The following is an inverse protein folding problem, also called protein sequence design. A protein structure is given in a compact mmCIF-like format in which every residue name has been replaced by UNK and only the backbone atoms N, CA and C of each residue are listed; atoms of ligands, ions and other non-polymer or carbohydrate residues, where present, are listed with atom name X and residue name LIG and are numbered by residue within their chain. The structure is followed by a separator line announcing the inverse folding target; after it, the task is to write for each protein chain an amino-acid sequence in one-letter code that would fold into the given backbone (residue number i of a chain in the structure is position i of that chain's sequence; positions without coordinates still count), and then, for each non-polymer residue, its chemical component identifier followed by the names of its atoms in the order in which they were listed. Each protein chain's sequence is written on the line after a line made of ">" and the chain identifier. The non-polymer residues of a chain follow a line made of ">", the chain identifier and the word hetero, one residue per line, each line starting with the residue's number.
data_IF_594108695133
#
_entry.id   IF_594108695133
#
_cell.length_a   1.000
_cell.length_b   1.000
_cell.length_c   1.000
_cell.angle_alpha   90.00
_cell.angle_beta   90.00
_cell.angle_gamma   90.00
#
_symmetry.space_group_name_H-M   'P 1'
#
loop_
_entity.id
_entity.type
_entity.pdbx_description
1 polymer ?
#
# COMPACT_ATOMS: atom_id res chain seq x y z
N UNK A 1 87.45 19.32 26.88
CA UNK A 1 86.04 20.24 25.79
C UNK A 1 85.46 19.56 25.28
N UNK A 2 84.22 19.11 26.19
CA UNK A 2 82.65 18.67 26.02
C UNK A 2 81.35 20.03 25.49
N UNK A 3 81.16 20.99 24.97
CA UNK A 3 79.82 20.88 24.98
C UNK A 3 79.07 20.35 24.72
N UNK A 4 77.73 19.81 25.34
CA UNK A 4 76.80 19.27 25.09
C UNK A 4 75.39 20.36 24.81
N UNK A 5 74.53 20.23 23.34
CA UNK A 5 73.81 21.00 22.67
C UNK A 5 72.59 21.26 23.95
N UNK A 6 72.36 22.36 24.31
CA UNK A 6 70.78 22.63 24.76
C UNK A 6 69.59 22.17 24.09
N UNK A 7 69.26 21.50 24.92
CA UNK A 7 66.93 21.68 24.32
C UNK A 7 66.72 22.67 24.01
N UNK A 8 66.32 22.65 22.80
CA UNK A 8 65.60 23.96 21.72
C UNK A 8 64.39 23.80 22.49
N UNK A 9 63.49 24.73 23.56
CA UNK A 9 62.19 24.86 24.36
C UNK A 9 61.67 25.10 23.08
N UNK A 10 60.38 24.33 22.82
CA UNK A 10 59.58 24.42 21.83
C UNK A 10 58.36 25.35 22.43
N UNK A 11 58.29 26.44 22.36
CA UNK A 11 57.38 27.39 23.16
C UNK A 11 55.75 26.87 22.43
N UNK A 12 55.25 26.19 23.08
CA UNK A 12 53.83 25.87 22.92
C UNK A 12 52.89 27.12 22.91
N UNK A 13 52.96 28.00 21.72
CA UNK A 13 52.06 29.16 22.04
C UNK A 13 50.76 28.57 22.29
N UNK A 14 50.31 28.74 23.53
CA UNK A 14 49.01 28.86 23.92
C UNK A 14 47.89 29.49 22.83
N UNK A 15 46.92 28.07 22.12
CA UNK A 15 46.16 29.29 20.40
C UNK A 15 45.14 30.11 21.25
N UNK A 16 44.97 31.24 20.92
CA UNK A 16 44.27 32.61 21.44
C UNK A 16 42.97 32.14 21.17
N UNK A 17 42.72 33.01 22.02
CA UNK A 17 40.95 32.79 21.59
C UNK A 17 40.48 33.08 20.44
N UNK A 18 41.26 34.35 19.98
CA UNK A 18 40.61 34.46 18.19
C UNK A 18 40.90 33.33 17.20
N UNK A 19 41.84 32.67 17.72
CA UNK A 19 41.94 31.67 16.50
C UNK A 19 40.99 30.37 16.51
N UNK A 20 40.61 29.97 18.26
CA UNK A 20 39.54 29.39 18.57
C UNK A 20 37.93 29.57 18.01
N UNK A 21 37.88 31.22 18.05
CA UNK A 21 36.69 31.68 17.70
C UNK A 21 36.17 31.39 16.04
N UNK A 22 37.68 31.61 15.16
CA UNK A 22 37.62 31.35 13.82
C UNK A 22 37.59 29.90 13.31
N UNK A 23 38.47 28.87 14.32
CA UNK A 23 37.82 27.08 13.53
C UNK A 23 36.46 27.14 14.20
N UNK A 24 35.65 27.73 15.33
CA UNK A 24 34.41 27.41 15.77
C UNK A 24 33.52 27.78 14.36
N UNK A 25 33.89 29.36 13.79
CA UNK A 25 32.59 29.62 12.48
C UNK A 25 33.31 28.77 11.72
N UNK A 26 34.20 28.59 10.99
CA UNK A 26 34.90 27.54 10.06
C UNK A 26 34.12 26.10 10.15
N UNK A 27 34.37 25.58 11.17
CA UNK A 27 33.10 24.36 11.63
C UNK A 27 31.59 24.76 11.11
N UNK A 28 31.39 25.33 11.87
CA UNK A 28 29.89 25.77 11.86
C UNK A 28 29.55 25.85 10.21
N UNK A 29 30.11 26.59 9.62
CA UNK A 29 30.22 26.89 8.02
C UNK A 29 29.80 25.45 7.40
N UNK A 30 31.14 24.78 7.51
CA UNK A 30 31.19 23.29 7.08
C UNK A 30 29.87 22.27 7.54
N UNK A 31 29.69 22.13 8.89
CA UNK A 31 28.63 21.76 9.74
C UNK A 31 27.13 22.38 8.47
N UNK A 32 26.99 22.98 8.04
CA UNK A 32 25.67 23.86 7.67
C UNK A 32 25.66 23.81 6.16
N UNK A 33 27.01 23.67 5.17
CA UNK A 33 26.97 23.19 4.23
C UNK A 33 26.59 21.78 3.74
N UNK A 34 27.15 20.72 5.07
CA UNK A 34 26.64 19.30 5.18
C UNK A 34 25.31 19.52 5.26
N UNK A 35 24.57 19.83 6.07
CA UNK A 35 23.49 20.17 6.51
C UNK A 35 22.07 20.03 5.51
N UNK A 36 22.70 21.34 4.41
CA UNK A 36 21.87 22.13 3.38
C UNK A 36 21.89 20.66 2.65
N UNK A 37 23.08 20.34 2.20
CA UNK A 37 23.18 19.15 1.04
C UNK A 37 22.56 17.83 1.41
N UNK A 38 22.67 17.51 2.58
CA UNK A 38 21.82 16.53 3.10
C UNK A 38 20.60 16.23 3.46
N UNK A 39 19.77 17.61 3.61
CA UNK A 39 17.77 17.72 3.66
C UNK A 39 18.10 18.24 2.11
N UNK A 40 18.53 18.74 1.20
CA UNK A 40 18.40 18.28 -0.16
C UNK A 40 18.17 17.14 -0.64
N UNK A 41 18.99 16.09 -0.68
CA UNK A 41 19.14 15.13 -0.97
C UNK A 41 17.70 13.81 -0.16
N UNK A 42 17.28 14.64 1.07
CA UNK A 42 16.16 13.74 1.96
C UNK A 42 14.68 14.44 1.27
N UNK A 43 15.09 15.68 0.80
CA UNK A 43 13.73 16.15 0.09
C UNK A 43 13.77 15.66 -1.14
N UNK A 44 14.26 15.40 -2.01
CA UNK A 44 14.67 15.07 -3.55
C UNK A 44 14.41 13.35 -3.51
N UNK A 45 14.55 12.61 -1.98
CA UNK A 45 14.10 11.30 -2.42
C UNK A 45 12.49 11.40 -1.56
N UNK A 46 12.08 12.19 -0.84
CA UNK A 46 10.71 12.08 -1.20
C UNK A 46 10.12 12.62 -2.05
N UNK A 47 10.39 13.15 -2.53
CA UNK A 47 9.64 13.44 -3.65
C UNK A 47 9.16 12.39 -4.52
N UNK A 48 10.75 11.83 -4.63
CA UNK A 48 10.47 10.22 -5.62
C UNK A 48 9.54 9.45 -5.06
N UNK A 49 9.23 8.83 -3.94
CA UNK A 49 8.88 8.55 -3.12
C UNK A 49 7.02 8.96 -3.10
N UNK A 50 6.79 10.67 -3.21
CA UNK A 50 5.51 10.91 -3.51
C UNK A 50 5.39 10.25 -4.82
N UNK A 51 5.66 10.81 -6.22
CA UNK A 51 5.49 10.22 -7.22
C UNK A 51 5.38 8.50 -7.38
N UNK A 52 5.80 7.81 -6.45
CA UNK A 52 6.08 6.47 -6.04
C UNK A 52 4.69 6.33 -5.97
N UNK A 53 3.96 6.94 -5.22
CA UNK A 53 2.78 6.87 -4.08
C UNK A 53 1.54 6.85 -5.02
N UNK A 54 1.64 8.42 -5.49
CA UNK A 54 0.62 8.69 -6.82
C UNK A 54 0.46 7.57 -7.92
N UNK A 55 1.77 7.08 -8.23
CA UNK A 55 1.65 5.76 -9.26
C UNK A 55 0.63 4.30 -8.56
N UNK A 56 1.10 4.36 -7.11
CA UNK A 56 0.71 2.74 -6.99
C UNK A 56 -1.18 3.58 -5.98
N UNK A 57 -1.79 4.51 -6.17
CA UNK A 57 -2.49 4.95 -6.02
C UNK A 57 -3.41 4.70 -7.17
N UNK A 58 -3.04 5.33 -8.47
CA UNK A 58 -3.12 4.98 -10.05
C UNK A 58 -3.50 3.81 -10.84
N UNK A 59 -2.71 2.62 -10.20
CA UNK A 59 -2.39 1.52 -10.63
C UNK A 59 -3.64 0.81 -9.52
N UNK A 60 -3.60 0.89 -8.51
CA UNK A 60 -4.34 0.12 -7.37
C UNK A 60 -5.84 0.78 -7.57
N UNK A 61 -6.46 1.85 -8.00
CA UNK A 61 -7.64 2.60 -8.52
C UNK A 61 -8.19 1.88 -10.19
N UNK A 62 -7.28 1.82 -10.96
CA UNK A 62 -7.24 0.62 -12.05
C UNK A 62 -7.63 -0.56 -11.76
N UNK A 63 -6.96 -1.31 -10.77
CA UNK A 63 -7.28 -2.31 -10.71
C UNK A 63 -8.34 -3.06 -9.82
N UNK A 64 -8.95 -1.86 -9.12
CA UNK A 64 -10.10 -2.10 -7.97
C UNK A 64 -11.08 -1.52 -9.49
N UNK A 65 -11.26 -1.06 -10.66
CA UNK A 65 -12.02 -0.55 -11.42
C UNK A 65 -12.52 -1.83 -12.18
N UNK A 66 -11.20 -2.66 -12.66
CA UNK A 66 -11.52 -3.93 -13.37
C UNK A 66 -12.03 -4.92 -12.87
N UNK A 67 -11.66 -5.24 -11.04
CA UNK A 67 -12.41 -5.96 -10.16
C UNK A 67 -13.95 -5.92 -10.72
N UNK A 68 -14.34 -4.32 -10.38
CA UNK A 68 -15.68 -3.67 -9.93
C UNK A 68 -16.45 -4.02 -11.11
N UNK A 69 -15.59 -4.04 -12.39
CA UNK A 69 -16.23 -4.43 -13.01
C UNK A 69 -16.03 -5.81 -13.77
N UNK A 70 -15.31 -6.86 -13.38
CA UNK A 70 -15.47 -8.06 -13.94
C UNK A 70 -16.97 -8.81 -12.86
N UNK A 71 -16.67 -7.86 -11.68
CA UNK A 71 -18.07 -8.37 -10.64
C UNK A 71 -19.11 -8.15 -11.24
N UNK A 72 -19.44 -7.12 -12.02
CA UNK A 72 -20.36 -6.35 -12.49
C UNK A 72 -20.84 -7.76 -14.00
N UNK A 73 -19.99 -7.52 -14.29
CA UNK A 73 -20.05 -8.63 -15.93
C UNK A 73 -20.37 -10.28 -15.28
N UNK A 74 -20.19 -10.40 -13.81
CA UNK A 74 -19.93 -12.02 -13.41
C UNK A 74 -21.82 -12.15 -12.91
N UNK A 75 -21.65 -10.48 -12.63
CA UNK A 75 -23.40 -10.23 -11.77
C UNK A 75 -24.20 -9.99 -12.80
N UNK A 76 -24.11 -9.70 -13.65
CA UNK A 76 -25.05 -9.92 -15.53
C UNK A 76 -25.59 -11.38 -15.76
N UNK A 77 -25.32 -12.14 -14.81
CA UNK A 77 -25.90 -13.68 -15.10
C UNK A 77 -27.88 -13.05 -15.58
N UNK A 78 -28.10 -12.99 -16.72
CA UNK A 78 -29.40 -12.80 -17.66
C UNK A 78 -30.24 -14.17 -16.77
N UNK A 79 -30.89 -13.51 -15.75
CA UNK A 79 -32.28 -14.45 -15.04
C UNK A 79 -33.18 -13.92 -16.33
N UNK A 80 -33.25 -16.03 -17.10
CA UNK A 80 -33.95 -15.97 -17.52
C UNK A 80 -35.36 -16.27 -17.12
N UNK A 81 -36.35 -15.41 -17.53
CA UNK A 81 -37.82 -15.54 -16.98
C UNK A 81 -38.59 -16.38 -18.04
N UNK A 82 -39.89 -17.17 -17.98
CA UNK A 82 -40.65 -17.51 -19.09
C UNK A 82 -41.07 -16.77 -20.30
N UNK A 83 -41.01 -15.41 -19.66
CA UNK A 83 -41.88 -14.25 -20.62
C UNK A 83 -40.47 -13.74 -21.29
N UNK A 84 -40.12 -13.40 -20.54
CA UNK A 84 -38.29 -13.02 -21.41
C UNK A 84 -38.39 -14.38 -22.78
N UNK A 85 -38.38 -15.47 -22.27
CA UNK A 85 -38.15 -16.23 -23.38
C UNK A 85 -38.91 -16.59 -24.44
N UNK A 86 -40.41 -16.33 -24.60
CA UNK A 86 -41.51 -16.40 -25.40
C UNK A 86 -41.22 -15.45 -25.96
N UNK A 87 -41.15 -14.18 -25.25
CA UNK A 87 -40.76 -12.77 -26.38
C UNK A 87 -39.50 -12.82 -27.35
N UNK A 88 -38.60 -13.63 -27.10
CA UNK A 88 -37.13 -13.56 -27.78
C UNK A 88 -37.58 -15.09 -28.37
N UNK A 89 -38.12 -16.15 -27.84
CA UNK A 89 -38.34 -17.29 -29.24
C UNK A 89 -39.63 -17.13 -29.08
N UNK A 90 -40.20 -16.93 -30.31
CA UNK A 90 -41.73 -17.41 -30.69
C UNK A 90 -42.32 -18.69 -30.35
N UNK A 91 -40.77 -19.98 -30.70
CA UNK A 91 -41.65 -21.03 -29.94
C UNK A 91 -40.31 -21.99 -29.19
N UNK A 92 -40.64 -22.93 -28.08
CA UNK A 92 -39.98 -23.62 -27.98
C UNK A 92 -38.86 -24.34 -28.47
N UNK A 93 -39.28 -24.87 -29.36
CA UNK A 93 -38.27 -25.76 -30.11
C UNK A 93 -37.54 -24.92 -30.69
N UNK A 94 -37.66 -23.63 -31.38
CA UNK A 94 -36.25 -22.70 -31.60
C UNK A 94 -35.13 -22.27 -30.12
N UNK A 95 -35.82 -21.85 -28.95
CA UNK A 95 -34.80 -21.82 -28.04
C UNK A 95 -33.98 -22.83 -27.53
N UNK A 96 -34.43 -24.14 -27.69
CA UNK A 96 -33.81 -25.26 -27.50
C UNK A 96 -33.03 -25.28 -28.98
N UNK A 97 -33.47 -25.28 -29.88
CA UNK A 97 -32.11 -25.46 -31.23
C UNK A 97 -30.88 -24.47 -30.59
N UNK A 98 -31.57 -23.12 -30.05
CA UNK A 98 -30.32 -21.75 -29.76
C UNK A 98 -29.66 -22.16 -28.80
N UNK A 99 -30.34 -22.46 -27.34
CA UNK A 99 -28.99 -23.10 -26.07
C UNK A 99 -29.08 -24.52 -26.08
N UNK A 100 -29.30 -25.31 -27.41
CA UNK A 100 -29.31 -26.81 -27.23
C UNK A 100 -28.97 -27.35 -26.60
N UNK A 101 -30.27 -26.84 -25.64
CA UNK A 101 -30.83 -27.66 -24.42
C UNK A 101 -31.77 -28.25 -24.63
N UNK A 102 -32.09 -29.81 -24.03
CA UNK A 102 -33.13 -30.56 -24.05
C UNK A 102 -34.23 -30.05 -22.68
N UNK A 103 -35.24 -29.86 -23.07
CA UNK A 103 -36.71 -29.57 -22.04
C UNK A 103 -37.72 -30.18 -22.27
N UNK A 104 -38.52 -30.11 -21.57
CA UNK A 104 -39.98 -30.32 -21.97
C UNK A 104 -40.99 -29.54 -21.97
N UNK A 105 -40.43 -28.43 -21.10
CA UNK A 105 -41.06 -26.82 -20.84
C UNK A 105 -40.71 -26.11 -21.26
N UNK A 106 -41.02 -24.81 -21.37
CA UNK A 106 -41.02 -23.51 -21.02
C UNK A 106 -39.97 -23.14 -19.47
N UNK A 107 -40.80 -23.85 -18.68
CA UNK A 107 -40.60 -23.67 -17.17
C UNK A 107 -38.74 -24.61 -16.83
N UNK A 108 -38.67 -25.91 -16.90
CA UNK A 108 -37.36 -26.83 -17.30
C UNK A 108 -36.50 -25.66 -18.21
N UNK A 109 -36.55 -25.12 -19.46
CA UNK A 109 -36.06 -24.33 -20.06
C UNK A 109 -35.20 -23.52 -19.50
N UNK A 110 -35.99 -22.56 -18.73
CA UNK A 110 -35.85 -21.53 -17.44
C UNK A 110 -35.12 -21.98 -16.61
N UNK A 111 -35.29 -23.13 -15.69
CA UNK A 111 -34.41 -23.77 -14.79
C UNK A 111 -33.07 -24.00 -15.41
N UNK A 112 -33.03 -25.13 -16.79
CA UNK A 112 -31.79 -25.59 -16.81
C UNK A 112 -30.99 -24.59 -17.32
N UNK A 113 -31.34 -23.33 -17.73
CA UNK A 113 -30.84 -21.87 -18.26
C UNK A 113 -30.35 -21.09 -16.84
N UNK A 114 -30.78 -21.02 -16.16
CA UNK A 114 -30.57 -20.52 -14.57
C UNK A 114 -29.62 -21.22 -13.66
N UNK A 115 -30.20 -22.53 -13.81
CA UNK A 115 -29.72 -23.37 -13.02
C UNK A 115 -27.76 -23.87 -14.03
N UNK A 116 -27.81 -23.54 -14.69
CA UNK A 116 -26.39 -23.92 -15.67
C UNK A 116 -25.04 -22.02 -15.87
N UNK A 117 -26.57 -21.10 -15.37
CA UNK A 117 -25.51 -20.20 -14.50
C UNK A 117 -25.43 -19.47 -13.31
N UNK A 118 -25.43 -20.79 -12.45
CA UNK A 118 -25.67 -20.88 -11.16
C UNK A 118 -24.04 -21.01 -10.68
N UNK A 119 -23.35 -20.31 -9.89
CA UNK A 119 -22.26 -20.62 -9.26
C UNK A 119 -22.24 -21.72 -8.43
N UNK A 120 -21.41 -22.33 -9.10
CA UNK A 120 -21.26 -23.89 -8.48
C UNK A 120 -20.52 -23.68 -6.19
N UNK A 121 -21.96 -23.90 -5.76
CA UNK A 121 -21.24 -23.98 -4.71
C UNK A 121 -19.63 -24.53 -4.10
N UNK A 122 -19.54 -25.51 -4.61
CA UNK A 122 -18.64 -26.50 -4.16
C UNK A 122 -17.34 -25.91 -4.93
N UNK A 123 -16.94 -24.82 -5.22
CA UNK A 123 -15.16 -24.43 -5.66
C UNK A 123 -15.09 -23.04 -4.54
N UNK A 124 -14.83 -23.72 -3.18
CA UNK A 124 -14.03 -23.19 -1.96
C UNK A 124 -12.38 -22.92 -2.79
N UNK A 125 -12.43 -22.08 -3.07
CA UNK A 125 -10.93 -21.75 -4.04
C UNK A 125 -10.21 -20.83 -2.49
N UNK A 126 -9.49 -21.72 -2.20
CA UNK A 126 -9.01 -21.01 -0.82
C UNK A 126 -8.06 -20.16 -1.36
N UNK A 127 -7.46 -19.84 -2.43
CA UNK A 127 -7.30 -18.39 -3.04
C UNK A 127 -8.00 -17.01 -3.56
N UNK A 128 -9.26 -17.45 -2.97
CA UNK A 128 -9.91 -16.62 -2.70
C UNK A 128 -10.78 -15.36 -1.48
N UNK A 129 -9.77 -15.48 -0.79
CA UNK A 129 -10.08 -14.38 0.37
C UNK A 129 -10.71 -12.93 0.05
N UNK A 130 -11.99 -13.26 0.06
CA UNK A 130 -12.72 -11.96 -0.18
C UNK A 130 -12.69 -10.48 0.07
N UNK A 131 -12.61 -10.11 -0.59
CA UNK A 131 -12.04 -8.13 -0.50
C UNK A 131 -12.75 -8.13 0.61
N UNK A 132 -13.87 -8.08 1.41
CA UNK A 132 -14.54 -8.09 2.55
C UNK A 132 -13.30 -8.16 3.81
N UNK A 133 -13.25 -9.53 3.32
CA UNK A 133 -12.58 -10.30 4.80
C UNK A 133 -10.88 -9.76 4.52
N UNK A 134 -10.92 -9.30 3.54
CA UNK A 134 -9.27 -8.81 3.16
C UNK A 134 -9.26 -7.44 4.15
N UNK A 135 -10.07 -6.57 4.07
CA UNK A 135 -10.65 -4.79 4.99
C UNK A 135 -10.61 -5.34 5.74
N UNK A 136 -11.46 -6.15 6.41
CA UNK A 136 -11.48 -6.41 7.73
C UNK A 136 -10.04 -7.09 8.56
N UNK A 137 -9.35 -7.80 8.03
CA UNK A 137 -7.93 -7.85 8.58
C UNK A 137 -7.11 -6.55 8.50
N UNK A 138 -7.33 -6.34 7.30
CA UNK A 138 -6.15 -4.67 7.17
C UNK A 138 -6.72 -4.18 8.65
N UNK A 139 -7.92 -3.76 8.60
CA UNK A 139 -8.44 -3.03 9.69
C UNK A 139 -8.62 -3.11 11.31
N UNK A 140 -8.29 -4.26 11.39
CA UNK A 140 -7.76 -5.68 12.47
C UNK A 140 -6.26 -5.35 13.04
N UNK A 141 -5.49 -5.35 11.65
CA UNK A 141 -3.99 -4.99 11.99
C UNK A 141 -3.95 -3.42 12.47
N UNK A 142 -4.44 -2.67 11.33
CA UNK A 142 -4.46 -1.34 12.02
C UNK A 142 -4.71 -0.55 13.46
N UNK A 143 -5.42 -1.69 13.67
CA UNK A 143 -6.02 -1.29 15.38
C UNK A 143 -4.77 -2.05 16.00
N UNK A 144 -4.25 -3.11 15.80
CA UNK A 144 -3.69 -3.57 16.62
C UNK A 144 -2.17 -2.56 17.04
N UNK A 145 -1.51 -2.25 15.46
CA UNK A 145 -0.54 -0.86 15.37
C UNK A 145 -1.05 0.06 16.10
N UNK A 146 -2.20 0.84 16.05
CA UNK A 146 -2.48 1.79 16.86
C UNK A 146 -2.22 1.62 18.54
N UNK A 147 -2.80 0.85 19.17
CA UNK A 147 -2.18 0.44 20.28
C UNK A 147 -1.16 0.08 20.60
N UNK A 148 -0.26 -0.49 19.75
CA UNK A 148 1.33 -0.42 19.81
C UNK A 148 1.55 0.74 20.00
N UNK A 149 1.62 1.52 18.98
CA UNK A 149 2.47 2.85 18.96
C UNK A 149 2.02 3.55 20.14
N UNK A 150 0.30 3.43 20.62
CA UNK A 150 0.43 4.48 22.44
C UNK A 150 0.78 3.74 23.00
N UNK A 151 1.31 2.56 23.65
CA UNK A 151 1.80 2.15 25.00
C UNK A 151 3.54 2.10 24.40
N UNK A 152 4.04 2.78 23.10
CA UNK A 152 5.48 2.94 23.10
C UNK A 152 5.46 4.55 23.65
N UNK A 153 4.51 5.58 22.84
CA UNK A 153 4.19 6.54 23.50
C UNK A 153 3.97 7.02 25.13
N UNK A 154 3.60 5.90 25.69
CA UNK A 154 3.53 5.71 27.07
C UNK A 154 4.41 5.67 27.94
N UNK A 155 5.64 4.69 27.24
CA UNK A 155 7.07 4.56 27.71
C UNK A 155 8.33 5.54 27.31
N UNK A 156 7.60 6.72 26.07
CA UNK A 156 8.69 7.58 25.65
C UNK A 156 8.12 8.72 26.83
N UNK A 157 7.03 8.98 26.98
CA UNK A 157 6.84 9.63 28.01
C UNK A 157 7.07 9.52 29.45
N UNK A 158 6.75 8.35 30.09
CA UNK A 158 7.44 7.93 31.06
C UNK A 158 9.23 7.94 31.60
N UNK A 159 9.78 7.95 30.34
CA UNK A 159 11.18 7.77 29.95
C UNK A 159 11.70 9.48 30.01
N UNK A 160 10.61 9.82 29.43
CA UNK A 160 10.90 12.09 29.72
C UNK A 160 10.73 12.22 30.56
N UNK A 161 9.89 11.65 31.31
CA UNK A 161 9.38 12.56 32.80
C UNK A 161 10.00 12.26 33.82
N UNK A 162 11.05 10.95 33.85
CA UNK A 162 11.65 9.75 34.99
C UNK A 162 13.49 10.87 34.50
N UNK A 163 14.03 11.77 33.89
CA UNK A 163 14.59 12.55 33.49
C UNK A 163 14.61 14.21 34.65
N UNK A 164 13.67 14.31 34.88
CA UNK A 164 13.86 15.55 35.75
C UNK A 164 13.89 14.73 37.22
#
# INVERSE_FOLDING_TARGET
>A
MSQEPAPIARTQRKQKLSDRVRSIADRLKQETEVQIKTTSRILSAAAKIAENHDRLIDEVVDMVEEDIDRQTQVHQKKIYTVDLLKQQFKTLREAKAYFRLKASSWAELVKKLNSLSAPNPLSVDRSKISVPERLNAIESELKIMRTEIGEILSLLKRHVLNKE
#
